data_IF_620523375431
#
_entry.id   IF_620523375431
#
_cell.length_a   1.000
_cell.length_b   1.000
_cell.length_c   1.000
_cell.angle_alpha   90.00
_cell.angle_beta   90.00
_cell.angle_gamma   90.00
#
_symmetry.space_group_name_H-M   'P 1'
#
loop_
_entity.id
_entity.type
_entity.pdbx_description
1 polymer ?
#
# COMPACT_ATOMS: atom_id res chain seq x y z
N UNK A 1 5.22 16.37 -9.17
CA UNK A 1 4.27 17.04 -8.35
C UNK A 1 4.38 16.26 -6.57
N UNK A 2 3.49 16.71 -5.82
CA UNK A 2 3.82 15.63 -3.95
C UNK A 2 3.07 14.76 -4.42
N UNK A 3 2.56 13.63 -3.94
CA UNK A 3 1.74 12.85 -3.98
C UNK A 3 2.13 11.35 -2.88
N UNK A 4 1.02 11.40 -1.96
CA UNK A 4 0.78 10.07 -1.27
C UNK A 4 0.50 8.41 -2.08
N UNK A 5 2.09 7.68 -1.13
CA UNK A 5 1.94 6.11 -2.15
C UNK A 5 0.80 5.21 -1.21
N UNK A 6 -0.04 4.95 -1.41
CA UNK A 6 -0.82 3.42 -1.07
C UNK A 6 0.16 2.72 -1.22
N UNK A 7 -0.43 1.40 -0.22
CA UNK A 7 1.32 0.77 -0.22
C UNK A 7 0.38 -0.37 0.34
N UNK A 8 0.37 -2.00 -0.37
CA UNK A 8 -0.56 -2.90 0.17
C UNK A 8 0.62 -4.15 0.50
N UNK A 9 1.81 -4.01 0.69
CA UNK A 9 2.65 -5.25 0.41
C UNK A 9 2.73 -5.90 -0.23
N UNK A 10 1.89 -5.94 -1.70
CA UNK A 10 2.12 -6.10 -2.66
C UNK A 10 3.30 -5.57 -3.85
N UNK A 11 3.47 -6.44 -4.46
CA UNK A 11 4.36 -6.04 -6.10
C UNK A 11 3.86 -4.98 -6.40
N UNK A 12 2.72 -4.94 -6.73
CA UNK A 12 2.38 -3.68 -7.73
C UNK A 12 2.47 -2.65 -7.58
N UNK A 13 2.12 -2.03 -5.81
CA UNK A 13 1.85 -0.98 -5.08
C UNK A 13 3.33 -0.49 -5.15
N UNK A 14 4.64 -1.20 -4.83
CA UNK A 14 5.81 -1.24 -4.99
C UNK A 14 6.14 -1.08 -6.17
N UNK A 15 5.91 -1.33 -7.24
CA UNK A 15 5.99 -0.89 -8.81
C UNK A 15 5.51 0.24 -8.95
N UNK A 16 4.43 0.51 -8.81
CA UNK A 16 4.12 2.11 -8.91
C UNK A 16 4.38 3.13 -8.13
N UNK A 17 4.88 3.07 -7.29
CA UNK A 17 5.86 3.74 -6.56
C UNK A 17 7.42 3.98 -7.11
N UNK A 18 7.66 3.18 -7.90
CA UNK A 18 8.82 3.40 -8.57
C UNK A 18 8.85 3.83 -9.96
N UNK A 19 7.93 3.55 -10.18
CA UNK A 19 7.41 4.64 -11.50
C UNK A 19 6.82 5.91 -11.47
N UNK A 20 6.21 6.45 -10.12
CA UNK A 20 5.73 7.78 -9.98
C UNK A 20 7.25 8.03 -9.91
N UNK A 21 8.12 7.51 -9.00
CA UNK A 21 9.51 8.40 -8.72
C UNK A 21 10.39 8.32 -10.18
N UNK A 22 10.54 7.71 -11.12
CA UNK A 22 11.14 7.71 -12.54
C UNK A 22 10.07 8.91 -13.30
N UNK A 23 8.87 9.22 -12.97
CA UNK A 23 8.37 10.26 -13.75
C UNK A 23 8.47 11.33 -12.90
N UNK A 24 9.24 11.70 -11.77
CA UNK A 24 9.51 13.06 -11.04
C UNK A 24 8.54 13.64 -9.92
N UNK A 25 7.76 12.48 -9.77
CA UNK A 25 7.03 12.47 -8.57
C UNK A 25 7.33 12.64 -7.23
N UNK A 26 7.38 13.34 -6.26
CA UNK A 26 7.66 13.18 -5.10
C UNK A 26 6.85 12.92 -3.98
N UNK A 27 7.20 11.46 -3.49
CA UNK A 27 6.60 10.61 -2.52
C UNK A 27 6.96 11.45 -0.85
N UNK A 28 5.73 11.66 -0.51
CA UNK A 28 5.55 12.48 0.68
C UNK A 28 5.09 11.77 1.80
N UNK A 29 4.56 10.61 1.38
CA UNK A 29 3.92 9.69 2.63
C UNK A 29 3.73 8.54 2.19
N UNK A 30 3.54 7.60 3.12
CA UNK A 30 3.08 5.76 2.54
C UNK A 30 2.16 5.78 3.36
N UNK A 31 0.61 5.05 3.20
CA UNK A 31 -0.78 4.88 2.90
C UNK A 31 -0.61 3.30 3.55
N UNK A 32 -1.13 2.59 4.15
CA UNK A 32 -1.63 1.23 4.29
C UNK A 32 -3.32 1.27 4.49
N UNK A 33 -3.98 0.57 3.95
CA UNK A 33 -5.02 0.20 4.21
C UNK A 33 -5.32 -1.44 5.24
N UNK A 34 -5.28 -1.50 6.44
CA UNK A 34 -5.59 -2.67 6.69
C UNK A 34 -6.91 -2.98 7.58
N UNK A 35 -7.45 -4.28 7.97
CA UNK A 35 -8.80 -4.21 8.63
C UNK A 35 -8.70 -3.44 10.43
N UNK A 36 -9.70 -3.23 10.45
CA UNK A 36 -9.57 -2.89 11.74
C UNK A 36 -9.45 -3.75 13.19
N UNK A 37 -9.85 -4.91 12.50
CA UNK A 37 -9.23 -6.04 13.46
C UNK A 37 -7.99 -7.13 12.74
N UNK A 38 -7.00 -6.86 13.25
CA UNK A 38 -5.44 -6.74 12.61
C UNK A 38 -5.59 -8.88 12.87
N UNK A 39 -6.01 -9.31 13.54
CA UNK A 39 -6.51 -10.70 13.69
C UNK A 39 -6.64 -11.45 11.97
N UNK A 40 -7.74 -10.45 11.37
CA UNK A 40 -8.33 -11.01 10.11
C UNK A 40 -7.50 -11.14 9.20
N UNK A 41 -6.77 -11.70 8.63
CA UNK A 41 -6.05 -12.30 7.53
C UNK A 41 -6.37 -12.16 6.40
N UNK A 42 -7.46 -12.44 6.10
CA UNK A 42 -8.31 -12.07 4.79
C UNK A 42 -9.85 -12.29 4.68
N UNK A 43 -10.41 -10.81 4.40
CA UNK A 43 -11.23 -10.29 3.99
C UNK A 43 -11.33 -10.46 2.64
N UNK A 44 -12.14 -11.11 1.83
CA UNK A 44 -12.37 -11.46 0.75
C UNK A 44 -12.56 -9.59 0.31
N UNK A 45 -11.83 -8.53 -0.10
CA UNK A 45 -12.27 -7.64 0.21
C UNK A 45 -11.80 -7.19 -1.48
N UNK A 46 -12.59 -6.25 -1.88
CA UNK A 46 -12.75 -5.85 -3.66
C UNK A 46 -11.91 -4.55 -3.54
N UNK A 47 -11.45 -3.62 -2.61
CA UNK A 47 -11.29 -2.34 -2.26
C UNK A 47 -9.47 -2.75 -1.98
N UNK A 48 -9.10 -3.23 -0.97
CA UNK A 48 -7.54 -3.60 -0.58
C UNK A 48 -7.37 -4.72 -0.08
N UNK A 49 -5.51 -4.90 -0.32
CA UNK A 49 -5.13 -6.01 0.21
C UNK A 49 -5.09 -6.79 1.64
N UNK A 50 -5.96 -7.45 1.78
CA UNK A 50 -5.80 -8.11 3.28
C UNK A 50 -4.77 -9.07 3.47
N UNK A 51 -4.85 -10.02 2.85
CA UNK A 51 -3.58 -11.40 2.60
C UNK A 51 -2.47 -10.48 2.80
N UNK A 52 -1.59 -11.16 4.04
CA UNK A 52 -0.15 -10.44 4.61
C UNK A 52 -0.33 -8.75 4.82
N UNK A 53 -1.06 -8.20 4.88
CA UNK A 53 -1.51 -6.66 5.54
C UNK A 53 -0.62 -6.35 6.97
N UNK A 54 0.14 -7.22 7.94
CA UNK A 54 0.52 -7.02 8.76
C UNK A 54 1.98 -7.49 8.36
N UNK A 55 2.50 -7.41 7.46
CA UNK A 55 3.79 -7.50 7.16
C UNK A 55 4.29 -5.73 6.87
N UNK A 56 3.42 -4.71 6.58
CA UNK A 56 3.86 -3.21 6.94
C UNK A 56 3.84 -3.04 7.89
N UNK A 57 4.12 -2.53 8.99
CA UNK A 57 4.61 -1.44 10.20
C UNK A 57 5.07 -0.43 9.97
N UNK A 58 3.82 0.58 9.91
CA UNK A 58 3.92 1.70 9.25
C UNK A 58 2.68 2.53 10.50
#
# INVERSE_FOLDING_TARGET
>A
MKVVALVSGGKDSCYNIVQAIKDGHEIVALGNLYPENKEVEELDSYMYQTVGHGAIDL
#
